data_IF_734416513305
#
_entry.id   IF_734416513305
#
_cell.length_a   1.000
_cell.length_b   1.000
_cell.length_c   1.000
_cell.angle_alpha   90.00
_cell.angle_beta   90.00
_cell.angle_gamma   90.00
#
_symmetry.space_group_name_H-M   'P 1'
#
loop_
_entity.id
_entity.type
_entity.pdbx_description
1 polymer ?
#
# COMPACT_ATOMS: atom_id res chain seq x y z
N UNK A 1 4.59 -18.81 6.95
CA UNK A 1 5.34 -17.67 6.06
C UNK A 1 5.33 -16.42 6.50
N UNK A 2 4.32 -15.67 6.96
CA UNK A 2 4.86 -14.33 7.16
C UNK A 2 5.13 -13.67 8.63
N UNK A 3 5.49 -14.47 9.72
CA UNK A 3 5.65 -14.01 11.07
C UNK A 3 6.96 -13.46 11.34
N UNK A 4 7.92 -14.10 10.33
CA UNK A 4 9.17 -13.38 10.90
C UNK A 4 9.09 -12.25 10.48
N UNK A 5 8.41 -11.92 9.45
CA UNK A 5 8.77 -10.49 8.66
C UNK A 5 7.94 -9.60 9.88
N UNK A 6 6.82 -9.83 10.46
CA UNK A 6 6.26 -9.19 11.58
C UNK A 6 7.38 -8.66 12.86
N UNK A 7 7.93 -9.71 13.04
CA UNK A 7 8.82 -9.69 14.23
C UNK A 7 9.57 -9.15 13.80
N UNK A 8 10.65 -9.18 12.41
CA UNK A 8 11.53 -8.04 12.40
C UNK A 8 11.39 -6.72 12.31
N UNK A 9 10.02 -6.23 11.60
CA UNK A 9 9.50 -4.95 11.70
C UNK A 9 9.17 -4.44 12.97
N UNK A 10 8.58 -5.36 13.88
CA UNK A 10 8.80 -4.76 15.05
C UNK A 10 9.64 -4.72 15.79
N UNK A 11 10.70 -5.40 15.75
CA UNK A 11 12.20 -5.39 16.50
C UNK A 11 12.78 -4.27 16.04
N UNK A 12 12.71 -3.84 14.61
CA UNK A 12 13.47 -2.57 13.78
C UNK A 12 12.58 -1.61 13.89
N UNK A 13 11.51 -1.34 14.28
CA UNK A 13 10.44 -0.18 14.74
C UNK A 13 10.64 0.25 16.42
N UNK A 14 11.15 -0.98 17.18
CA UNK A 14 11.75 -0.90 18.54
C UNK A 14 12.79 -0.21 18.36
N UNK A 15 13.73 -0.52 17.95
CA UNK A 15 15.22 0.17 17.99
C UNK A 15 15.10 1.29 16.89
N UNK A 16 14.48 1.94 16.30
CA UNK A 16 14.36 3.52 15.99
C UNK A 16 13.85 3.94 17.08
N UNK A 17 12.63 3.65 18.10
CA UNK A 17 12.26 4.34 19.01
C UNK A 17 13.54 4.91 19.84
N UNK A 18 14.07 4.04 20.59
CA UNK A 18 14.93 3.96 21.43
C UNK A 18 15.93 4.51 20.59
N UNK A 19 16.75 5.13 19.22
CA UNK A 19 17.48 5.65 18.79
C UNK A 19 16.86 7.00 18.67
N UNK A 20 15.56 7.43 18.48
CA UNK A 20 14.57 8.57 18.58
C UNK A 20 15.23 9.40 19.43
N UNK A 21 14.88 8.32 20.82
CA UNK A 21 15.20 8.55 22.03
C UNK A 21 16.59 8.95 22.86
N UNK A 22 17.77 8.27 22.05
CA UNK A 22 19.18 8.39 22.53
C UNK A 22 19.58 9.61 22.25
N UNK A 23 19.17 9.82 20.49
CA UNK A 23 19.94 10.63 19.77
C UNK A 23 19.28 12.64 20.27
N UNK A 24 18.56 12.74 20.91
CA UNK A 24 18.35 13.97 21.44
C UNK A 24 19.31 14.36 22.49
N UNK A 25 20.21 15.35 21.88
CA UNK A 25 20.92 16.50 22.73
C UNK A 25 20.00 16.86 24.11
N UNK A 26 18.76 17.51 23.95
CA UNK A 26 18.03 18.24 24.47
C UNK A 26 17.88 17.49 26.08
N UNK A 27 18.04 18.35 26.77
CA UNK A 27 17.39 18.45 28.30
C UNK A 27 15.80 17.17 28.48
N UNK A 28 14.88 17.00 27.35
CA UNK A 28 13.67 17.00 27.36
C UNK A 28 13.51 15.57 26.29
N UNK A 29 12.55 14.43 26.59
CA UNK A 29 12.29 13.53 25.80
C UNK A 29 12.09 13.91 24.22
N UNK A 30 12.34 13.67 23.03
CA UNK A 30 11.67 14.07 22.06
C UNK A 30 10.44 13.31 22.24
N UNK A 31 9.19 14.38 21.56
CA UNK A 31 7.83 14.41 21.78
C UNK A 31 7.76 13.52 19.85
N UNK A 32 7.59 12.13 20.12
CA UNK A 32 7.29 11.18 18.84
C UNK A 32 5.48 11.12 18.80
N UNK A 33 5.43 11.26 17.79
CA UNK A 33 3.59 11.15 17.27
C UNK A 33 3.52 9.49 16.76
N UNK A 34 2.74 9.06 18.07
CA UNK A 34 3.20 7.43 17.78
C UNK A 34 2.26 7.31 16.81
N UNK A 35 0.60 8.41 16.34
CA UNK A 35 0.00 7.59 15.31
C UNK A 35 0.76 7.51 13.67
N UNK A 36 1.65 8.46 13.58
CA UNK A 36 2.79 7.84 12.35
C UNK A 36 4.00 6.86 12.73
N UNK A 37 4.15 6.96 13.64
CA UNK A 37 5.02 5.76 14.00
C UNK A 37 3.81 4.22 13.71
N UNK A 38 3.02 4.25 14.36
CA UNK A 38 2.27 2.92 13.79
C UNK A 38 1.45 2.71 12.62
N UNK A 39 1.30 4.03 11.74
CA UNK A 39 0.86 3.99 10.47
C UNK A 39 2.49 3.41 9.83
N UNK A 40 3.62 3.98 9.87
CA UNK A 40 4.41 3.75 9.03
C UNK A 40 4.94 2.15 9.42
N UNK A 41 4.98 1.78 10.51
CA UNK A 41 5.20 0.72 10.82
C UNK A 41 3.67 -0.77 9.91
N UNK A 42 2.88 -0.27 10.30
CA UNK A 42 1.73 -0.80 9.68
C UNK A 42 1.84 -0.93 7.79
N UNK A 43 2.24 -0.24 7.38
CA UNK A 43 2.31 0.22 5.92
C UNK A 43 3.77 -0.74 5.76
N UNK A 44 4.50 -0.38 6.16
CA UNK A 44 6.02 -1.53 5.57
C UNK A 44 5.75 -2.78 6.20
N UNK A 45 5.19 -3.09 7.12
CA UNK A 45 4.71 -5.01 7.68
C UNK A 45 3.91 -5.55 6.28
N UNK A 46 3.15 -4.46 5.99
CA UNK A 46 2.06 -4.71 4.55
C UNK A 46 3.28 -4.53 2.87
N UNK A 47 4.00 -3.87 3.33
CA UNK A 47 4.31 -3.85 1.98
C UNK A 47 5.48 -5.02 1.80
N UNK A 48 5.99 -4.96 2.83
CA UNK A 48 7.17 -6.63 3.20
C UNK A 48 6.20 -7.74 2.93
N UNK A 49 5.55 -7.83 3.14
CA UNK A 49 4.41 -9.06 3.29
C UNK A 49 4.04 -9.22 1.95
N UNK A 50 3.32 -8.27 1.16
CA UNK A 50 2.85 -8.51 -0.26
C UNK A 50 3.55 -8.07 -1.43
N UNK A 51 4.68 -7.50 -1.29
CA UNK A 51 5.57 -6.74 -2.18
C UNK A 51 7.00 -6.97 -1.96
N UNK A 52 7.25 -7.67 -1.07
CA UNK A 52 8.76 -7.71 -0.71
C UNK A 52 9.45 -6.70 -0.06
N UNK A 53 9.12 -5.25 -0.79
CA UNK A 53 9.53 -3.67 -0.38
C UNK A 53 9.43 -3.36 0.80
N UNK A 54 10.22 -2.56 1.36
CA UNK A 54 10.31 -1.93 2.68
C UNK A 54 11.14 -0.31 2.48
N UNK A 55 10.49 0.44 3.51
CA UNK A 55 10.77 2.15 3.15
C UNK A 55 11.42 3.04 4.72
N UNK A 56 12.12 3.30 4.59
CA UNK A 56 12.70 4.01 5.70
C UNK A 56 11.51 5.69 5.99
N UNK A 57 10.98 6.01 7.16
CA UNK A 57 10.17 6.57 7.75
C UNK A 57 10.60 8.26 6.79
N UNK A 58 11.87 8.49 7.22
CA UNK A 58 12.24 9.69 6.24
C UNK A 58 12.07 9.49 4.57
N UNK A 59 11.93 8.63 3.81
CA UNK A 59 11.63 8.45 2.96
C UNK A 59 10.41 8.65 2.27
N UNK A 60 9.48 8.25 3.00
CA UNK A 60 8.22 8.69 2.42
C UNK A 60 7.54 10.10 2.78
N UNK A 61 8.08 10.72 3.94
CA UNK A 61 7.86 12.59 3.70
C UNK A 61 8.54 12.67 3.07
N UNK A 62 9.82 12.36 1.62
CA UNK A 62 9.87 13.23 0.74
C UNK A 62 8.79 12.85 -0.06
N UNK A 63 8.76 13.96 -0.51
CA UNK A 63 7.12 14.64 -1.69
C UNK A 63 8.45 13.92 -3.06
N UNK A 64 7.05 13.64 -3.88
CA UNK A 64 7.23 12.72 -5.01
C UNK A 64 8.00 11.62 -5.15
N UNK A 65 8.92 10.89 -4.09
CA UNK A 65 8.90 9.82 -3.75
C UNK A 65 8.03 8.82 -4.22
N UNK A 66 8.22 7.46 -4.44
CA UNK A 66 7.88 6.16 -5.21
C UNK A 66 6.62 6.10 -3.87
N UNK A 67 7.39 5.56 -2.51
CA UNK A 67 6.42 5.39 -1.27
C UNK A 67 5.47 6.48 -1.10
N UNK A 68 6.13 8.04 -1.16
CA UNK A 68 5.23 9.07 -0.82
C UNK A 68 4.15 9.04 -1.78
N UNK A 69 4.19 8.78 -3.04
CA UNK A 69 2.40 8.64 -4.00
C UNK A 69 2.21 7.52 -4.23
N UNK A 70 2.57 6.24 -3.71
CA UNK A 70 1.71 5.40 -3.42
C UNK A 70 1.23 5.25 -2.05
N UNK A 71 1.39 6.23 -0.79
CA UNK A 71 0.56 6.17 0.27
C UNK A 71 -0.01 7.02 0.07
N UNK A 72 0.29 8.22 -0.71
CA UNK A 72 -1.15 9.35 -0.86
C UNK A 72 -1.71 8.46 -1.84
N UNK A 73 -1.97 7.86 -2.86
CA UNK A 73 -2.59 7.29 -3.54
C UNK A 73 -3.67 6.44 -3.04
N UNK A 74 -3.09 5.69 -2.04
CA UNK A 74 -3.89 4.90 -0.80
C UNK A 74 -5.37 5.58 0.29
N UNK A 75 -4.31 6.89 0.05
CA UNK A 75 -4.63 7.48 1.70
C UNK A 75 -6.22 8.03 -0.01
N UNK A 76 -5.94 8.56 -0.43
CA UNK A 76 -7.16 9.02 -1.83
C UNK A 76 -7.92 8.08 -1.60
N UNK A 77 -7.60 6.99 -2.52
CA UNK A 77 -8.60 5.45 -2.47
C UNK A 77 -9.12 5.30 -1.39
N UNK A 78 -8.82 5.24 -0.03
CA UNK A 78 -9.39 5.13 0.94
C UNK A 78 -10.94 5.82 1.33
N UNK A 79 -10.13 7.75 1.14
CA UNK A 79 -11.31 8.47 1.16
C UNK A 79 -12.47 8.03 0.26
N UNK A 80 -11.71 7.95 -1.41
CA UNK A 80 -12.93 8.33 -2.42
C UNK A 80 -14.01 6.87 -2.17
N UNK A 81 -13.29 5.74 -1.83
CA UNK A 81 -14.21 4.84 -1.58
C UNK A 81 -15.33 4.92 -0.21
N UNK A 82 -15.17 5.41 0.41
CA UNK A 82 -16.53 5.96 1.28
C UNK A 82 -17.39 7.18 0.45
N UNK A 83 -17.06 7.67 -0.18
CA UNK A 83 -18.03 8.97 -1.20
C UNK A 83 -19.16 8.09 -2.19
N UNK A 84 -20.50 8.62 -1.55
CA UNK A 84 -21.52 8.06 -2.40
C UNK A 84 -21.50 9.08 -3.68
N UNK A 85 -21.60 8.49 -4.83
CA UNK A 85 -22.23 9.23 -5.80
C UNK A 85 -23.14 8.91 -6.53
N UNK A 86 -23.72 10.31 -7.37
CA UNK A 86 -24.99 9.91 -7.59
C UNK A 86 -25.19 8.93 -8.96
N UNK A 87 -24.08 8.43 -9.12
CA UNK A 87 -24.05 7.19 -10.12
C UNK A 87 -24.04 6.00 -9.52
N UNK A 88 -24.08 5.79 -8.74
CA UNK A 88 -24.22 4.89 -7.36
C UNK A 88 -25.56 4.15 -7.08
N UNK A 89 -26.42 5.03 -7.24
CA UNK A 89 -27.95 5.49 -6.82
C UNK A 89 -28.89 5.34 -8.53
N UNK A 90 -28.29 6.11 -9.50
CA UNK A 90 -28.70 6.27 -10.87
C UNK A 90 -27.77 6.01 -11.76
N UNK A 91 -27.80 4.79 -12.16
CA UNK A 91 -26.52 4.43 -13.42
C UNK A 91 -25.99 5.64 -14.26
N UNK A 92 -27.64 5.58 -14.65
CA UNK A 92 -27.38 6.72 -16.24
C UNK A 92 -26.94 7.91 -15.91
N UNK A 93 -26.69 8.10 -14.88
CA UNK A 93 -25.80 9.66 -14.89
C UNK A 93 -24.16 9.60 -14.17
N UNK A 94 -23.53 8.33 -15.04
CA UNK A 94 -22.10 8.35 -14.72
C UNK A 94 -21.55 8.93 -15.59
N UNK A 95 -22.25 9.88 -16.29
CA UNK A 95 -21.30 10.96 -17.37
C UNK A 95 -21.71 12.22 -16.54
N UNK A 96 -22.12 12.53 -15.77
CA UNK A 96 -22.38 13.70 -14.48
C UNK A 96 -21.20 13.66 -13.21
N UNK A 97 -20.13 13.98 -13.48
CA UNK A 97 -19.18 14.35 -12.27
C UNK A 97 -19.27 15.60 -11.58
N UNK A 98 -20.44 16.18 -11.46
CA UNK A 98 -20.86 17.23 -10.60
C UNK A 98 -19.84 18.19 -9.76
N UNK A 99 -19.66 17.03 -8.73
CA UNK A 99 -18.44 17.08 -8.09
C UNK A 99 -16.54 16.72 -7.90
N UNK A 100 -16.76 16.02 -9.15
CA UNK A 100 -15.10 15.60 -9.65
C UNK A 100 -14.67 14.54 -8.99
N UNK A 101 -15.68 13.54 -7.83
CA UNK A 101 -15.17 12.12 -7.47
C UNK A 101 -14.56 11.39 -8.69
N UNK A 102 -15.83 11.00 -9.39
CA UNK A 102 -15.45 10.48 -10.48
C UNK A 102 -13.96 10.31 -11.70
N UNK A 103 -13.91 11.86 -11.50
CA UNK A 103 -12.56 12.04 -12.25
C UNK A 103 -11.38 12.02 -10.82
N UNK A 104 -11.43 11.93 -9.64
CA UNK A 104 -10.63 11.70 -8.79
C UNK A 104 -10.26 10.53 -8.54
N UNK A 105 -11.18 9.45 -8.66
CA UNK A 105 -11.35 8.00 -8.44
C UNK A 105 -10.39 7.90 -9.50
N UNK A 106 -10.85 7.84 -10.99
CA UNK A 106 -9.98 7.12 -12.45
C UNK A 106 -8.52 7.76 -12.17
N UNK A 107 -8.54 9.00 -11.83
CA UNK A 107 -7.07 9.60 -11.27
C UNK A 107 -6.27 8.40 -10.55
N UNK A 108 -6.71 8.29 -9.10
CA UNK A 108 -6.60 7.55 -8.13
C UNK A 108 -6.01 6.40 -8.42
N UNK A 109 -6.80 5.49 -9.32
CA UNK A 109 -6.78 4.40 -9.72
C UNK A 109 -5.51 4.16 -11.18
N UNK A 110 -5.16 5.16 -11.81
CA UNK A 110 -4.41 5.28 -12.47
C UNK A 110 -3.08 5.38 -12.06
N UNK A 111 -2.92 6.15 -10.58
CA UNK A 111 -2.13 6.54 -10.33
C UNK A 111 -1.43 5.00 -9.14
N UNK A 112 -2.49 4.37 -8.76
CA UNK A 112 -2.06 2.92 -8.07
C UNK A 112 -2.00 1.94 -8.82
N UNK A 113 -2.57 1.87 -10.31
CA UNK A 113 -1.80 1.05 -11.33
C UNK A 113 -0.56 0.66 -11.90
N UNK A 114 -0.20 2.31 -11.75
CA UNK A 114 1.45 2.40 -12.66
C UNK A 114 1.98 2.49 -11.52
N UNK A 115 1.94 2.20 -10.07
CA UNK A 115 2.78 1.95 -9.29
C UNK A 115 2.28 0.39 -8.63
N UNK A 116 2.01 -0.40 -9.02
CA UNK A 116 1.18 -2.00 -8.59
C UNK A 116 2.16 -2.75 -9.90
N UNK A 117 1.68 -1.94 -11.13
CA UNK A 117 2.80 -2.74 -12.29
C UNK A 117 4.12 -2.72 -12.41
N UNK A 118 4.62 -1.40 -11.97
CA UNK A 118 6.20 -0.72 -12.02
C UNK A 118 6.89 -2.18 -11.07
N UNK A 119 6.13 -2.96 -9.58
CA UNK A 119 6.44 -3.70 -9.12
C UNK A 119 5.88 -5.14 -9.53
N UNK A 120 5.08 -5.58 -9.94
CA UNK A 120 4.97 -6.77 -11.09
C UNK A 120 5.76 -6.83 -11.88
N UNK A 121 6.49 -5.92 -12.73
CA UNK A 121 7.36 -5.59 -13.76
C UNK A 121 8.67 -6.33 -13.12
N UNK A 122 8.80 -5.63 -12.00
CA UNK A 122 10.36 -6.27 -11.49
C UNK A 122 10.19 -7.34 -10.47
N UNK A 123 8.73 -8.03 -10.18
CA UNK A 123 9.31 -8.90 -9.81
C UNK A 123 8.88 -10.27 -10.97
N UNK A 124 8.37 -10.08 -12.10
CA UNK A 124 8.54 -10.88 -13.22
C UNK A 124 10.35 -11.15 -13.71
N UNK A 125 10.76 -9.58 -13.42
CA UNK A 125 12.40 -9.91 -14.01
C UNK A 125 13.33 -10.22 -12.89
N UNK A 126 13.00 -10.76 -11.99
CA UNK A 126 13.64 -10.81 -10.40
C UNK A 126 13.68 -12.58 -10.95
N UNK A 127 14.95 -12.99 -10.45
CA UNK A 127 15.81 -14.31 -10.59
C UNK A 127 14.65 -14.73 -8.53
N UNK A 128 14.26 -15.32 -8.59
CA UNK A 128 13.68 -16.40 -7.19
C UNK A 128 15.16 -16.61 -6.46
N UNK A 129 15.48 -15.82 -6.20
CA UNK A 129 16.54 -15.73 -4.72
C UNK A 129 16.31 -15.19 -3.37
N UNK A 130 16.01 -15.37 -2.34
CA UNK A 130 15.66 -15.56 -1.03
C UNK A 130 14.28 -15.96 -1.38
N UNK A 131 13.55 -15.14 -0.33
CA UNK A 131 12.02 -15.45 0.29
C UNK A 131 11.38 -14.86 -0.30
N UNK A 132 10.02 -15.68 -0.62
CA UNK A 132 9.21 -15.14 -1.31
C UNK A 132 7.74 -14.08 -1.27
N UNK A 133 7.44 -13.69 -1.62
CA UNK A 133 6.48 -12.30 -0.63
C UNK A 133 5.06 -12.76 -1.46
N UNK A 134 4.12 -12.06 -1.37
CA UNK A 134 3.05 -13.03 -1.67
C UNK A 134 2.60 -12.68 -2.98
N UNK A 135 3.30 -11.67 -3.55
CA UNK A 135 3.11 -11.43 -5.32
C UNK A 135 4.05 -12.53 -6.05
N UNK A 136 5.06 -12.29 -5.52
CA UNK A 136 5.92 -14.23 -5.85
C UNK A 136 5.40 -15.25 -5.77
N UNK A 137 4.02 -15.56 -5.11
CA UNK A 137 3.43 -16.40 -4.84
C UNK A 137 2.33 -16.64 -5.55
N UNK A 138 1.82 -15.32 -6.26
CA UNK A 138 0.73 -15.41 -7.26
C UNK A 138 1.27 -15.22 -8.61
N UNK A 139 2.35 -14.70 -8.91
CA UNK A 139 3.07 -15.07 -10.52
C UNK A 139 2.96 -16.61 -10.19
N UNK A 140 3.69 -17.41 -8.78
CA UNK A 140 4.02 -18.96 -10.01
C UNK A 140 2.78 -19.88 -9.57
N UNK A 141 1.66 -18.93 -8.90
CA UNK A 141 0.73 -20.03 -8.86
C UNK A 141 -0.74 -20.08 -10.13
N UNK A 142 -0.44 -18.76 -10.39
CA UNK A 142 -1.67 -18.27 -11.46
C UNK A 142 -1.05 -18.53 -13.11
N UNK A 143 -1.80 -19.44 -13.73
CA UNK A 143 -1.74 -19.55 -15.08
C UNK A 143 -2.14 -18.26 -16.08
N UNK A 144 -1.19 -18.59 -17.06
CA UNK A 144 -1.47 -17.73 -17.89
C UNK A 144 -2.76 -17.53 -18.82
N UNK A 145 -3.77 -18.60 -18.39
CA UNK A 145 -4.79 -18.74 -19.08
C UNK A 145 -5.86 -17.61 -18.69
N UNK A 146 -6.17 -16.70 -19.79
CA UNK A 146 -7.67 -16.29 -19.13
C UNK A 146 -8.66 -16.83 -18.99
N UNK A 147 -8.96 -18.01 -19.95
CA UNK A 147 -9.90 -19.16 -19.67
C UNK A 147 -10.08 -19.33 -17.45
N UNK A 148 -8.97 -19.63 -17.00
CA UNK A 148 -9.40 -20.15 -15.90
C UNK A 148 -9.48 -18.55 -14.58
N UNK A 149 -9.74 -17.84 -15.59
CA UNK A 149 -9.70 -16.49 -14.89
C UNK A 149 -10.78 -15.33 -15.35
N UNK A 150 -12.01 -15.83 -15.90
CA UNK A 150 -12.94 -15.39 -15.91
C UNK A 150 -13.07 -14.28 -17.58
N UNK A 151 -11.81 -14.56 -18.22
CA UNK A 151 -11.65 -13.71 -19.64
C UNK A 151 -10.48 -12.53 -19.12
N UNK A 152 -10.14 -12.45 -17.50
CA UNK A 152 -9.04 -11.31 -17.03
C UNK A 152 -7.84 -12.33 -17.78
N UNK A 153 -6.51 -10.99 -17.81
CA UNK A 153 -5.29 -11.28 -17.77
C UNK A 153 -4.43 -11.71 -16.27
N UNK A 154 -3.12 -12.38 -16.67
CA UNK A 154 -2.71 -12.72 -15.02
C UNK A 154 -2.53 -11.75 -14.74
N UNK A 155 -1.73 -10.76 -14.94
CA UNK A 155 -0.88 -9.31 -14.86
C UNK A 155 -2.62 -8.79 -13.67
N UNK A 156 -3.94 -8.63 -14.74
CA UNK A 156 -4.66 -8.30 -14.18
C UNK A 156 -5.53 -8.83 -12.28
N UNK A 157 -5.49 -9.81 -12.84
CA UNK A 157 -5.76 -10.39 -11.52
C UNK A 157 -4.83 -10.29 -10.15
N UNK A 158 -3.41 -10.02 -10.59
CA UNK A 158 -2.20 -10.32 -9.52
C UNK A 158 -1.88 -8.58 -9.03
N UNK A 159 -2.28 -7.63 -10.24
CA UNK A 159 -2.87 -6.38 -9.63
C UNK A 159 -3.65 -5.96 -8.75
N UNK A 160 -5.24 -6.50 -9.30
CA UNK A 160 -5.67 -6.19 -8.58
C UNK A 160 -6.12 -6.78 -7.06
N UNK A 161 -5.64 -8.03 -7.07
CA UNK A 161 -5.67 -8.91 -5.72
C UNK A 161 -4.69 -7.79 -4.93
N UNK A 162 -3.20 -7.65 -5.37
CA UNK A 162 -2.27 -7.10 -5.00
C UNK A 162 -2.76 -5.69 -4.09
N UNK A 163 -3.76 -4.68 -4.89
CA UNK A 163 -4.00 -3.66 -4.43
C UNK A 163 -4.86 -4.01 -3.29
N UNK A 164 -6.09 -4.84 -3.37
CA UNK A 164 -7.07 -5.12 -2.00
C UNK A 164 -6.55 -5.77 -1.36
N UNK A 165 -5.29 -6.39 -0.81
CA UNK A 165 -4.44 -7.02 0.04
C UNK A 165 -3.75 -5.57 0.69
N UNK A 166 -3.48 -4.65 0.06
CA UNK A 166 -2.78 -3.10 0.77
C UNK A 166 -4.03 -2.43 1.13
N UNK A 167 -4.95 -2.14 0.68
CA UNK A 167 -6.09 -1.17 1.18
C UNK A 167 -6.35 -1.41 2.71
N UNK A 168 -6.81 -2.64 2.97
CA UNK A 168 -7.35 -3.04 4.54
C UNK A 168 -6.07 -2.62 5.52
N UNK A 169 -5.00 -2.75 5.66
CA UNK A 169 -3.56 -3.00 6.03
C UNK A 169 -3.76 -1.09 6.30
N UNK A 170 -3.86 -0.13 5.62
CA UNK A 170 -3.65 1.11 6.00
C UNK A 170 -4.85 1.70 6.85
N UNK A 171 -6.08 0.89 6.69
CA UNK A 171 -7.31 0.85 7.35
C UNK A 171 -7.25 1.01 8.99
N UNK A 172 -6.58 -0.07 9.19
CA UNK A 172 -6.59 -0.53 10.63
C UNK A 172 -5.73 0.33 11.50
N UNK A 173 -5.10 1.76 10.88
CA UNK A 173 -4.28 2.52 11.69
C UNK A 173 -5.54 4.01 11.74
N UNK A 174 -6.60 3.74 10.80
CA UNK A 174 -7.47 4.96 11.37
C UNK A 174 -8.76 4.78 11.89
N UNK A 175 -8.72 3.79 12.11
CA UNK A 175 -10.31 3.52 13.00
C UNK A 175 -9.81 3.69 14.50
N UNK A 176 -8.64 3.99 15.14
CA UNK A 176 -8.10 4.27 16.60
C UNK A 176 -7.72 5.17 17.33
N UNK A 177 -7.80 6.52 16.77
CA UNK A 177 -7.28 7.46 16.91
C UNK A 177 -8.41 8.00 17.14
N UNK A 178 -8.82 8.78 18.73
CA UNK A 178 -10.39 9.65 18.99
C UNK A 178 -10.55 11.02 18.34
#
# INVERSE_FOLDING_TARGET
MLRHVRVLEVDAFIKGLHNSYTETADPYPAKVTMSKLFESLTFNISLRTIVGKRYCSSIYDKENSEPWRYKKAIEKALYLSGIFVMSDAIPWLEWIDFQGHISAMKRTAKELDAVIGSWLEEHLKKEIQGESDFMDVMISNLADGAAEMSGYTRDVVIKATTLVSLLPSCKLVLRFLP
#
